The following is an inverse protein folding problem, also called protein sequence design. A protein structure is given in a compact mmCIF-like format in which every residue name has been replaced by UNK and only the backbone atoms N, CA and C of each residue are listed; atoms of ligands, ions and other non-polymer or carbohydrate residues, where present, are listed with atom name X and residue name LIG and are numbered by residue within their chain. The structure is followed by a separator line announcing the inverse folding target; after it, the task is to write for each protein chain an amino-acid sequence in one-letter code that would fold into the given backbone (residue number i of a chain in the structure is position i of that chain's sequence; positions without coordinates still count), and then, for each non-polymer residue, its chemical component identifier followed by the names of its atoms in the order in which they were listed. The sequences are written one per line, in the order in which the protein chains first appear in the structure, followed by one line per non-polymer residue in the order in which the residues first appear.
data_IF_934280764130
#
_entry.id   IF_934280764130
#
_cell.length_a   1.000
_cell.length_b   1.000
_cell.length_c   1.000
_cell.angle_alpha   90.00
_cell.angle_beta   90.00
_cell.angle_gamma   90.00
#
_symmetry.space_group_name_H-M   'P 1'
#
loop_
_entity.id
_entity.type
_entity.pdbx_description
1 polymer ?
#
# COMPACT_ATOMS: atom_id res chain seq x y z
N UNK A 1 15.93 6.58 17.57
CA UNK A 1 15.64 7.55 16.97
C UNK A 1 14.90 7.38 15.57
N UNK A 2 15.37 6.27 14.42
CA UNK A 2 14.45 6.50 12.97
C UNK A 2 13.11 5.77 13.34
N UNK A 3 13.70 4.72 14.29
CA UNK A 3 12.00 3.90 14.73
C UNK A 3 11.18 4.49 15.05
N UNK A 4 10.98 5.96 15.54
CA UNK A 4 10.09 7.18 16.59
C UNK A 4 9.40 7.64 15.28
N UNK A 5 10.48 7.46 13.88
CA UNK A 5 9.40 8.30 12.72
C UNK A 5 8.65 7.50 12.59
N UNK A 6 8.58 6.47 12.60
CA UNK A 6 8.18 5.25 11.63
C UNK A 6 6.72 5.18 12.48
N UNK A 7 6.60 4.63 13.69
CA UNK A 7 5.27 4.47 15.01
C UNK A 7 5.29 5.46 15.46
N UNK A 8 5.72 6.89 15.07
CA UNK A 8 5.04 7.78 15.94
C UNK A 8 3.61 8.30 15.51
N UNK A 9 2.45 8.68 16.10
CA UNK A 9 1.39 9.67 15.91
C UNK A 9 1.87 10.69 16.63
N UNK A 10 0.58 11.77 16.12
CA UNK A 10 0.38 13.30 16.34
C UNK A 10 -0.14 13.53 17.97
N UNK A 11 1.18 14.14 18.64
CA UNK A 11 0.63 14.56 19.91
C UNK A 11 0.37 13.17 20.72
N UNK A 12 -0.46 13.23 21.45
CA UNK A 12 -0.68 12.11 22.77
C UNK A 12 -0.92 10.63 21.86
N UNK A 13 -1.11 10.83 20.76
CA UNK A 13 -1.17 9.35 19.48
C UNK A 13 -2.71 8.63 19.97
N UNK A 14 -3.51 9.43 20.56
CA UNK A 14 -5.09 9.65 20.29
C UNK A 14 -5.48 8.69 19.26
N UNK A 15 -5.30 9.04 17.95
CA UNK A 15 -5.88 8.65 17.34
C UNK A 15 -5.34 7.22 16.55
N UNK A 16 -3.96 7.36 16.63
CA UNK A 16 -2.92 5.95 15.90
C UNK A 16 -3.73 5.15 17.07
N UNK A 17 -3.86 5.17 18.08
CA UNK A 17 -4.18 4.01 19.40
C UNK A 17 -5.97 4.08 18.90
N UNK A 18 -6.35 5.14 18.20
CA UNK A 18 -7.90 4.69 18.02
C UNK A 18 -8.10 3.77 16.60
N UNK A 19 -7.21 4.33 15.35
CA UNK A 19 -7.05 3.30 14.23
C UNK A 19 -7.14 2.07 14.52
N UNK A 20 -6.23 1.12 15.87
CA UNK A 20 -6.29 -0.02 15.69
C UNK A 20 -7.30 -0.29 16.38
N UNK A 21 -7.86 0.24 17.74
CA UNK A 21 -9.02 -0.54 17.98
C UNK A 21 -10.00 -0.43 17.18
N UNK A 22 -10.48 0.69 16.47
CA UNK A 22 -11.91 0.25 15.43
C UNK A 22 -11.78 -0.75 14.45
N UNK A 23 -10.88 -1.14 14.36
CA UNK A 23 -10.79 -2.75 13.62
C UNK A 23 -11.15 -3.96 14.35
N UNK A 24 -10.43 -3.64 15.86
CA UNK A 24 -10.75 -5.00 16.45
C UNK A 24 -11.93 -5.11 17.33
N UNK A 25 -12.55 -4.10 16.93
CA UNK A 25 -14.32 -3.94 17.61
C UNK A 25 -15.22 -4.52 16.24
N UNK A 26 -14.80 -4.74 15.00
CA UNK A 26 -15.32 -5.43 14.36
C UNK A 26 -15.61 -7.07 14.46
N UNK A 27 -16.17 -7.60 14.21
CA UNK A 27 -16.57 -9.13 14.72
C UNK A 27 -16.88 -9.60 13.07
N UNK A 28 -15.88 -10.42 12.26
CA UNK A 28 -16.46 -11.29 11.29
C UNK A 28 -17.10 -12.38 11.72
N UNK A 29 -18.93 -12.36 10.91
CA UNK A 29 -19.51 -13.84 10.94
C UNK A 29 -19.00 -14.25 9.83
N UNK A 30 -18.06 -16.07 9.68
CA UNK A 30 -17.86 -16.53 8.76
C UNK A 30 -19.46 -17.18 8.62
N UNK A 31 -19.63 -17.72 7.03
CA UNK A 31 -20.14 -18.66 6.33
C UNK A 31 -19.46 -19.92 6.27
N UNK A 32 -20.02 -20.90 6.81
CA UNK A 32 -20.10 -22.30 7.03
C UNK A 32 -20.06 -23.26 5.85
N UNK A 33 -19.41 -24.18 5.40
CA UNK A 33 -19.95 -25.04 4.55
C UNK A 33 -19.74 -24.80 2.85
N UNK A 34 -18.85 -23.35 2.83
CA UNK A 34 -18.59 -22.90 1.55
C UNK A 34 -17.31 -24.03 1.06
N UNK A 35 -17.53 -24.26 -0.16
CA UNK A 35 -16.02 -24.37 -1.29
C UNK A 35 -15.35 -22.94 -1.61
N UNK A 36 -14.36 -22.91 -0.68
CA UNK A 36 -12.86 -22.52 -0.68
C UNK A 36 -11.49 -23.00 -1.38
N UNK A 37 -12.03 -23.96 -2.27
CA UNK A 37 -11.18 -24.99 -3.03
C UNK A 37 -10.24 -23.96 -4.19
N UNK A 38 -10.80 -22.26 -4.52
CA UNK A 38 -10.03 -21.34 -5.35
C UNK A 38 -10.39 -20.31 -4.68
N UNK A 39 -9.85 -19.36 -4.19
CA UNK A 39 -9.89 -17.92 -3.92
C UNK A 39 -9.34 -17.04 -4.77
N UNK A 40 -9.97 -16.22 -5.40
CA UNK A 40 -9.10 -15.02 -6.18
C UNK A 40 -9.31 -13.28 -5.24
N UNK A 41 -8.27 -12.81 -4.86
CA UNK A 41 -8.28 -11.73 -4.51
C UNK A 41 -7.87 -10.85 -5.59
N UNK A 42 -7.94 -10.98 -6.47
CA UNK A 42 -7.68 -10.12 -7.33
C UNK A 42 -9.25 -8.87 -7.62
N UNK A 43 -8.60 -7.54 -7.82
CA UNK A 43 -9.78 -6.45 -8.19
C UNK A 43 -9.10 -5.64 -8.88
N UNK A 44 -9.63 -4.53 -9.29
CA UNK A 44 -9.52 -3.16 -10.29
C UNK A 44 -9.81 -2.05 -9.03
N UNK A 45 -8.62 -1.28 -8.74
CA UNK A 45 -8.40 0.34 -8.39
C UNK A 45 -8.36 1.19 -9.12
N UNK A 46 -9.81 2.19 -9.15
CA UNK A 46 -9.55 2.83 -10.09
C UNK A 46 -9.25 2.74 -11.59
N UNK A 47 -9.56 1.39 -12.13
CA UNK A 47 -9.06 1.36 -13.64
C UNK A 47 -7.83 0.34 -13.63
N UNK A 48 -6.88 0.88 -12.65
CA UNK A 48 -5.84 -1.00 -12.73
C UNK A 48 -6.58 -2.09 -12.14
N UNK A 49 -6.05 -2.74 -12.91
CA UNK A 49 -6.08 -4.52 -12.78
C UNK A 49 -4.72 -4.84 -11.61
N UNK A 50 -5.33 -5.22 -10.13
CA UNK A 50 -4.17 -5.56 -9.13
C UNK A 50 -4.57 -7.06 -8.39
N UNK A 51 -3.50 -7.39 -8.04
CA UNK A 51 -3.19 -8.91 -7.39
C UNK A 51 -3.93 -9.33 -6.17
N UNK A 52 -4.41 -7.94 -5.64
CA UNK A 52 -5.10 -8.06 -4.12
C UNK A 52 -5.86 -6.70 -4.05
N UNK A 53 -6.91 -6.62 -3.02
CA UNK A 53 -7.02 -5.64 -2.14
C UNK A 53 -6.47 -4.46 -1.70
N UNK A 54 -5.41 -4.24 -2.06
CA UNK A 54 -4.13 -3.70 -1.38
C UNK A 54 -3.53 -2.36 -2.23
N UNK A 55 -3.18 -1.71 -1.62
CA UNK A 55 -1.80 -0.66 -2.13
C UNK A 55 -0.86 0.06 -1.21
N UNK A 56 0.29 0.50 -1.61
CA UNK A 56 0.84 1.08 -1.05
C UNK A 56 0.90 2.40 -0.94
N UNK A 57 0.37 2.89 0.40
CA UNK A 57 0.21 3.93 0.76
C UNK A 57 1.48 4.75 0.69
N UNK A 58 1.25 6.13 0.84
CA UNK A 58 2.40 7.34 0.74
C UNK A 58 2.69 7.82 1.56
N UNK A 59 4.47 7.10 1.63
CA UNK A 59 5.29 7.13 2.62
C UNK A 59 6.39 7.81 2.02
N UNK A 60 6.85 8.81 3.14
CA UNK A 60 8.58 9.23 2.66
C UNK A 60 9.48 8.62 3.60
N UNK A 61 10.45 9.20 3.02
CA UNK A 61 12.09 8.82 3.47
C UNK A 61 12.41 7.75 3.92
N UNK A 62 12.14 6.35 2.56
CA UNK A 62 12.04 5.04 2.91
C UNK A 62 13.61 4.70 2.91
N UNK A 63 15.03 5.49 2.56
CA UNK A 63 16.09 5.12 2.33
C UNK A 63 16.64 4.94 4.32
N UNK A 64 15.94 5.76 4.88
CA UNK A 64 16.33 5.65 6.54
C UNK A 64 16.19 4.08 7.00
N UNK A 65 15.09 3.48 6.25
CA UNK A 65 14.70 1.83 6.42
C UNK A 65 15.65 1.18 5.94
N UNK A 66 15.94 1.34 4.36
CA UNK A 66 16.79 0.28 3.88
C UNK A 66 16.89 1.08 2.72
N UNK A 67 18.98 0.65 2.40
CA UNK A 67 19.57 1.68 1.70
C UNK A 67 18.88 2.16 0.04
N UNK A 68 18.09 1.25 -0.41
CA UNK A 68 17.63 1.07 -1.40
C UNK A 68 15.91 2.45 -1.52
N UNK A 69 15.80 2.38 -0.54
CA UNK A 69 14.34 3.56 -0.60
C UNK A 69 13.27 3.25 -0.86
N UNK A 70 13.11 4.08 -1.96
CA UNK A 70 11.17 3.83 -2.29
C UNK A 70 11.43 3.01 -3.62
N UNK A 71 13.05 3.05 -4.14
CA UNK A 71 12.83 1.88 -5.37
C UNK A 71 13.36 0.72 -5.01
N UNK A 72 13.26 -0.07 -3.46
CA UNK A 72 13.18 -1.43 -3.21
C UNK A 72 11.38 -1.45 -3.13
N UNK A 73 10.54 -0.98 -2.64
CA UNK A 73 9.33 -0.52 -2.23
C UNK A 73 8.86 -0.62 -3.63
N UNK A 74 9.12 0.16 -4.89
CA UNK A 74 8.76 -0.11 -5.99
C UNK A 74 8.76 -1.22 -6.67
N UNK A 75 9.93 -1.72 -6.58
CA UNK A 75 10.08 -3.10 -7.26
C UNK A 75 9.15 -4.28 -6.98
N UNK A 76 9.10 -4.45 -5.00
CA UNK A 76 8.22 -4.73 -4.39
C UNK A 76 6.66 -4.90 -5.04
N UNK A 77 6.28 -3.83 -5.16
CA UNK A 77 4.99 -3.68 -5.59
C UNK A 77 4.89 -3.37 -7.10
N UNK A 78 5.38 -3.81 -7.76
CA UNK A 78 5.34 -4.05 -9.39
C UNK A 78 5.53 -5.11 -9.42
N UNK A 79 6.15 -6.45 -8.46
CA UNK A 79 6.75 -7.50 -9.04
C UNK A 79 5.23 -8.68 -8.04
N UNK A 80 4.60 -8.13 -7.21
CA UNK A 80 3.63 -7.94 -6.36
C UNK A 80 2.22 -7.72 -7.32
N UNK A 81 2.19 -7.03 -7.97
CA UNK A 81 1.10 -6.38 -9.13
C UNK A 81 -0.24 -5.66 -8.07
N UNK A 82 0.54 -4.56 -7.42
CA UNK A 82 -0.29 -3.58 -6.75
C UNK A 82 0.22 -2.36 -7.05
N UNK A 83 -0.40 -1.30 -6.34
CA UNK A 83 -0.61 0.00 -6.79
C UNK A 83 0.29 0.62 -6.09
N UNK A 84 1.46 1.48 -5.75
CA UNK A 84 1.95 2.62 -5.20
C UNK A 84 1.64 3.57 -5.03
N UNK A 85 1.59 4.24 -3.72
CA UNK A 85 1.43 6.08 -4.45
C UNK A 85 2.56 6.59 -3.65
N UNK A 86 3.15 7.74 -4.74
CA UNK A 86 4.00 8.35 -4.75
C UNK A 86 4.25 9.88 -4.56
N UNK A 87 5.38 10.24 -3.56
CA UNK A 87 5.31 11.33 -3.01
C UNK A 87 6.21 12.37 -4.47
N UNK A 88 5.63 13.43 -4.51
CA UNK A 88 6.31 14.05 -5.71
C UNK A 88 7.66 14.65 -5.33
N UNK A 89 8.55 14.56 -4.12
CA UNK A 89 9.40 14.88 -3.46
C UNK A 89 10.20 13.69 -3.62
N UNK A 90 9.66 12.46 -3.98
CA UNK A 90 10.53 11.41 -3.60
C UNK A 90 12.31 11.53 -4.29
N UNK A 91 12.86 11.02 -3.43
CA UNK A 91 14.58 11.57 -3.78
C UNK A 91 15.03 10.34 -4.82
N UNK A 92 13.96 9.76 -5.29
CA UNK A 92 14.97 9.31 -6.89
C UNK A 92 13.41 9.40 -8.23
N UNK A 93 14.11 9.65 -8.75
CA UNK A 93 13.42 10.57 -10.32
C UNK A 93 12.29 8.47 -10.69
N UNK A 94 11.90 8.31 -10.01
CA UNK A 94 10.65 6.76 -10.13
C UNK A 94 9.89 6.98 -10.89
N UNK A 95 9.49 6.65 -12.43
CA UNK A 95 8.46 6.81 -12.84
C UNK A 95 7.10 5.52 -13.44
N UNK A 96 6.41 5.06 -12.60
CA UNK A 96 5.84 4.09 -12.70
C UNK A 96 4.92 3.69 -13.28
N UNK A 97 4.37 2.44 -13.18
CA UNK A 97 3.78 1.38 -14.33
C UNK A 97 2.48 1.95 -14.48
N UNK A 98 1.36 2.25 -13.42
CA UNK A 98 0.06 3.22 -13.95
C UNK A 98 -0.40 4.24 -14.86
N UNK A 99 0.77 5.00 -14.40
CA UNK A 99 1.04 6.37 -14.91
C UNK A 99 0.90 5.94 -16.87
N UNK A 100 2.05 5.13 -16.81
CA UNK A 100 2.35 4.42 -18.06
C UNK A 100 1.73 3.63 -18.92
N UNK A 101 0.81 3.17 -18.32
CA UNK A 101 0.02 2.21 -19.22
C UNK A 101 -1.55 2.67 -19.18
N UNK A 102 -1.98 3.80 -18.67
CA UNK A 102 -3.01 5.15 -18.80
C UNK A 102 -2.31 6.11 -19.83
N UNK A 103 -1.22 6.69 -19.66
CA UNK A 103 -0.59 7.65 -20.90
C UNK A 103 -0.21 6.91 -22.50
N UNK A 104 -0.53 6.11 -22.36
CA UNK A 104 -0.39 5.40 -23.77
C UNK A 104 -1.71 5.04 -24.29
N UNK A 105 -2.84 5.49 -23.60
CA UNK A 105 -4.21 5.14 -23.64
C UNK A 105 -4.98 6.56 -24.21
N UNK A 106 -4.55 7.56 -23.78
CA UNK A 106 -4.53 8.58 -24.37
C UNK A 106 -4.29 9.28 -26.31
N UNK A 107 -5.13 9.47 -26.71
CA UNK A 107 -4.57 10.02 -28.33
C UNK A 107 -3.66 10.93 -28.21
#
# INVERSE_FOLDING_TARGET
MYYDFYTGGAEDEHTLKENVKAFRNITIRPRILMDISRIDTSTTIMGCSTSAPLMVALTSVHKLAHHEGEIATARASASSNVIMVLKSHTVHNIFFRCLRDNYKNHP
#
